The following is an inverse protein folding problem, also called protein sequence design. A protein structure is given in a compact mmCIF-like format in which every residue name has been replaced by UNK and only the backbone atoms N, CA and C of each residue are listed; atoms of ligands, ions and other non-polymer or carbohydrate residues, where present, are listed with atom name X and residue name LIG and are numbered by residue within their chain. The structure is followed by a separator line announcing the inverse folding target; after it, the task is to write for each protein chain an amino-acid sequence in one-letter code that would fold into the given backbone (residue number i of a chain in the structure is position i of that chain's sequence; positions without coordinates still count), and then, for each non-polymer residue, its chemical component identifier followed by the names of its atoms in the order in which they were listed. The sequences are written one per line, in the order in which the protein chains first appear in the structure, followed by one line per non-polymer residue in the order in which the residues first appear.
data_IF_963741659836
#
_entry.id   IF_963741659836
#
_cell.length_a   1.000
_cell.length_b   1.000
_cell.length_c   1.000
_cell.angle_alpha   90.00
_cell.angle_beta   90.00
_cell.angle_gamma   90.00
#
_symmetry.space_group_name_H-M   'P 1'
#
loop_
_entity.id
_entity.type
_entity.pdbx_description
1 polymer ?
#
# COMPACT_ATOMS: atom_id res chain seq x y z
N UNK A 1 -4.44 27.69 28.41
CA UNK A 1 -3.45 27.10 27.58
C UNK A 1 -4.88 26.09 26.53
N UNK A 2 -4.81 26.71 25.45
CA UNK A 2 -5.54 26.00 24.37
C UNK A 2 -5.19 24.68 24.23
N UNK A 3 -6.34 23.93 24.38
CA UNK A 3 -5.69 22.37 24.29
C UNK A 3 -5.57 21.87 22.74
N UNK A 4 -4.26 21.32 22.41
CA UNK A 4 -4.07 21.17 20.77
C UNK A 4 -5.07 20.34 20.39
N UNK A 5 -5.46 19.99 19.51
CA UNK A 5 -6.97 19.00 18.68
C UNK A 5 -5.82 17.96 18.14
N UNK A 6 -5.92 16.98 18.82
CA UNK A 6 -5.14 15.49 18.58
C UNK A 6 -5.65 14.55 17.75
N UNK A 7 -5.10 14.24 16.27
CA UNK A 7 -5.15 14.22 15.21
C UNK A 7 -4.40 12.55 15.25
N UNK A 8 -5.16 11.65 14.40
CA UNK A 8 -4.42 10.43 14.40
C UNK A 8 -4.30 10.41 13.21
N UNK A 9 -2.96 9.83 12.37
CA UNK A 9 -3.16 9.52 11.06
C UNK A 9 -2.44 8.40 11.25
N UNK A 10 -3.32 7.49 10.23
CA UNK A 10 -3.31 5.91 9.97
C UNK A 10 -2.60 5.81 8.57
N UNK A 11 -1.62 5.24 8.71
CA UNK A 11 -0.98 5.20 7.28
C UNK A 11 -1.00 3.07 7.12
N UNK A 12 -1.52 3.44 5.88
CA UNK A 12 -1.82 1.37 5.70
C UNK A 12 -0.62 1.18 4.58
N UNK A 13 -0.06 -0.31 4.59
CA UNK A 13 0.37 -0.84 4.25
C UNK A 13 0.09 -1.97 3.89
N UNK A 14 0.66 -2.86 2.63
CA UNK A 14 0.52 -4.41 2.41
C UNK A 14 1.53 -5.09 3.90
N UNK A 15 2.34 -4.65 4.18
CA UNK A 15 3.19 -5.84 5.31
C UNK A 15 4.22 -6.64 4.27
N UNK A 16 4.96 -7.16 5.17
CA UNK A 16 6.01 -8.34 4.69
C UNK A 16 6.92 -8.61 5.62
N UNK A 17 7.15 -9.87 5.25
CA UNK A 17 7.66 -10.97 6.55
C UNK A 17 9.52 -9.89 7.02
N UNK A 18 9.14 -9.86 8.30
CA UNK A 18 10.15 -9.35 9.20
C UNK A 18 11.30 -10.42 8.83
N UNK A 19 11.47 -11.65 8.58
CA UNK A 19 12.39 -12.48 8.50
C UNK A 19 11.98 -14.12 7.89
N UNK A 20 13.32 -14.68 6.96
CA UNK A 20 12.29 -15.83 6.78
C UNK A 20 11.46 -16.90 6.90
N UNK A 21 11.28 -16.96 8.18
CA UNK A 21 10.61 -18.37 9.00
C UNK A 21 9.13 -17.56 8.99
N UNK A 22 8.75 -16.14 8.76
CA UNK A 22 7.44 -15.84 8.54
C UNK A 22 7.09 -15.43 7.27
N UNK A 23 7.96 -15.88 6.42
CA UNK A 23 7.36 -15.58 4.91
C UNK A 23 6.06 -17.27 4.75
N UNK A 24 5.83 -17.83 5.49
CA UNK A 24 5.24 -18.67 5.26
C UNK A 24 3.74 -18.04 6.08
N UNK A 25 3.83 -17.54 6.91
CA UNK A 25 2.26 -17.13 7.21
C UNK A 25 2.29 -15.88 7.01
N UNK A 26 3.32 -14.97 6.45
CA UNK A 26 2.66 -13.55 5.43
C UNK A 26 2.08 -14.18 4.28
N UNK A 27 2.22 -14.68 3.80
CA UNK A 27 2.00 -15.89 2.22
C UNK A 27 0.45 -16.19 2.88
N UNK A 28 0.55 -17.14 3.76
CA UNK A 28 -0.55 -17.17 4.13
C UNK A 28 -1.81 -16.31 4.33
N UNK A 29 -1.54 -15.22 5.23
CA UNK A 29 -2.49 -14.09 5.60
C UNK A 29 -2.82 -13.24 4.19
N UNK A 30 -1.57 -13.15 3.43
CA UNK A 30 -2.21 -12.70 2.50
C UNK A 30 -3.06 -13.01 1.10
N UNK A 31 -2.96 -14.10 1.13
CA UNK A 31 -3.87 -15.07 0.28
C UNK A 31 -5.21 -15.91 1.24
N UNK A 32 -5.38 -15.43 2.57
CA UNK A 32 -6.46 -15.38 3.21
C UNK A 32 -7.48 -14.14 3.33
N UNK A 33 -7.01 -12.91 2.39
CA UNK A 33 -7.28 -11.91 2.44
C UNK A 33 -8.94 -12.47 1.36
N UNK A 34 -9.94 -11.93 1.99
CA UNK A 34 -11.46 -11.92 0.68
C UNK A 34 -11.30 -11.50 -0.11
N UNK A 35 -10.04 -10.04 -0.50
CA UNK A 35 -10.16 -9.09 -0.90
C UNK A 35 -9.44 -10.00 -2.16
N UNK A 36 -8.28 -10.75 -2.08
CA UNK A 36 -7.53 -11.17 -3.04
C UNK A 36 -7.94 -12.80 -3.27
N UNK A 37 -8.74 -13.64 -2.38
CA UNK A 37 -9.17 -14.56 -3.01
C UNK A 37 -10.59 -15.04 -2.47
N UNK A 38 -11.72 -14.21 -3.49
CA UNK A 38 -12.89 -14.12 -3.01
C UNK A 38 -13.73 -15.55 -2.97
N UNK A 39 -13.54 -15.75 -1.97
CA UNK A 39 -14.23 -17.56 -1.84
C UNK A 39 -15.05 -17.20 -0.20
N UNK A 40 -15.83 -18.41 0.16
CA UNK A 40 -16.00 -18.55 1.64
C UNK A 40 -15.03 -18.61 2.27
N UNK A 41 -14.99 -18.27 3.63
CA UNK A 41 -13.51 -18.48 4.69
C UNK A 41 -13.52 -20.13 4.66
N UNK A 42 -14.31 -21.06 4.83
CA UNK A 42 -14.44 -22.29 4.86
C UNK A 42 -13.67 -23.26 3.77
N UNK A 43 -13.60 -22.46 2.38
CA UNK A 43 -12.84 -22.59 1.13
C UNK A 43 -11.41 -22.22 1.54
N UNK A 44 -11.38 -20.99 1.75
CA UNK A 44 -10.33 -19.76 1.33
C UNK A 44 -9.40 -20.26 2.12
N UNK A 45 -10.02 -20.29 3.62
CA UNK A 45 -8.52 -20.82 4.51
C UNK A 45 -7.47 -22.16 4.08
N UNK A 46 -7.95 -23.46 3.53
CA UNK A 46 -7.00 -24.26 3.14
C UNK A 46 -6.86 -24.27 1.37
N UNK A 47 -7.40 -23.18 1.03
CA UNK A 47 -6.65 -22.71 -0.22
C UNK A 47 -5.37 -21.99 0.36
N UNK A 48 -5.65 -20.65 1.12
CA UNK A 48 -4.46 -19.72 1.49
C UNK A 48 -3.41 -20.45 1.86
N UNK A 49 -3.45 -21.35 3.14
CA UNK A 49 -3.01 -22.42 3.52
C UNK A 49 -1.62 -23.34 2.31
N UNK A 50 -2.32 -24.19 1.43
CA UNK A 50 -2.02 -24.56 -0.24
C UNK A 50 -1.01 -23.44 -0.48
N UNK A 51 -1.82 -22.50 -0.93
CA UNK A 51 -0.88 -22.07 -1.68
C UNK A 51 0.28 -21.13 -0.97
N UNK A 52 0.12 -21.04 -0.05
CA UNK A 52 1.56 -20.34 1.04
C UNK A 52 2.45 -21.34 1.27
N UNK A 53 2.15 -22.66 1.56
CA UNK A 53 3.02 -23.79 1.67
C UNK A 53 3.87 -23.75 0.14
N UNK A 54 3.24 -24.24 -0.87
CA UNK A 54 3.95 -24.32 -1.92
C UNK A 54 4.54 -22.97 -2.61
N UNK A 55 4.44 -21.74 -2.31
CA UNK A 55 5.27 -20.55 -2.76
C UNK A 55 6.20 -20.17 -1.61
N UNK A 56 6.17 -20.90 -0.39
CA UNK A 56 7.42 -20.03 0.44
C UNK A 56 8.74 -20.50 0.28
N UNK A 57 8.85 -21.86 -0.21
CA UNK A 57 10.43 -21.95 -0.85
C UNK A 57 10.77 -20.91 -1.96
N UNK A 58 9.89 -20.89 -3.45
CA UNK A 58 10.37 -19.66 -3.54
C UNK A 58 10.32 -18.36 -3.09
N UNK A 59 10.14 -18.02 -2.73
CA UNK A 59 9.94 -16.36 -1.81
C UNK A 59 10.86 -16.73 -1.27
N UNK A 60 10.89 -17.43 -0.37
CA UNK A 60 12.17 -17.59 0.77
C UNK A 60 13.22 -17.01 0.49
N UNK A 61 13.76 -18.06 -1.08
CA UNK A 61 15.06 -17.40 -1.82
C UNK A 61 14.77 -15.79 -1.85
N UNK A 62 14.22 -15.04 -2.29
CA UNK A 62 13.82 -13.90 -3.09
C UNK A 62 13.99 -13.19 -1.69
N UNK A 63 13.82 -13.21 -0.60
CA UNK A 63 13.67 -12.47 0.18
C UNK A 63 15.11 -12.71 0.87
N UNK A 64 15.83 -13.99 0.95
CA UNK A 64 17.27 -14.40 1.26
C UNK A 64 17.75 -13.41 0.55
N UNK A 65 17.85 -13.21 -0.95
CA UNK A 65 18.69 -12.26 -1.90
C UNK A 65 18.53 -10.62 -1.26
N UNK A 66 17.33 -10.32 -0.90
CA UNK A 66 16.99 -8.71 -0.17
C UNK A 66 17.26 -8.80 0.97
N UNK A 67 18.22 -9.49 1.65
CA UNK A 67 18.57 -9.40 3.00
C UNK A 67 18.17 -10.31 3.95
N UNK A 68 17.05 -10.92 3.55
CA UNK A 68 16.51 -12.03 4.96
C UNK A 68 14.94 -11.51 5.09
N UNK A 69 14.71 -10.44 4.89
CA UNK A 69 13.76 -9.52 5.28
C UNK A 69 13.14 -8.28 4.51
N UNK A 70 11.46 -8.38 4.30
CA UNK A 70 11.36 -7.65 3.48
C UNK A 70 11.23 -5.73 4.60
N UNK A 71 12.03 -4.70 3.14
CA UNK A 71 11.98 -3.53 4.21
C UNK A 71 10.93 -2.33 4.07
N UNK A 72 9.55 -2.87 3.85
CA UNK A 72 8.38 -2.33 3.82
C UNK A 72 8.20 -1.82 4.92
N UNK A 73 8.40 -2.32 6.26
CA UNK A 73 8.03 -1.81 7.81
C UNK A 73 8.93 -0.79 7.72
N UNK A 74 9.78 -0.82 7.63
CA UNK A 74 11.75 0.32 8.48
C UNK A 74 10.85 1.05 7.26
N UNK A 75 10.74 1.61 6.05
CA UNK A 75 10.43 2.42 5.12
C UNK A 75 9.04 3.41 5.58
N UNK A 76 8.13 2.32 5.80
CA UNK A 76 6.65 2.62 5.98
C UNK A 76 6.88 3.90 7.19
N UNK A 77 7.83 3.58 8.48
CA UNK A 77 7.92 3.90 9.79
C UNK A 77 8.94 5.32 9.45
N UNK A 78 10.11 5.29 8.96
CA UNK A 78 10.44 6.19 7.98
C UNK A 78 10.04 7.85 7.55
N UNK A 79 8.86 6.90 6.42
CA UNK A 79 7.67 7.79 5.74
C UNK A 79 6.30 8.45 7.07
N UNK A 80 6.22 7.70 7.96
CA UNK A 80 5.54 7.73 9.62
C UNK A 80 5.98 9.12 9.85
N UNK A 81 7.36 8.77 10.42
CA UNK A 81 7.87 9.56 11.40
C UNK A 81 8.54 10.85 10.35
N UNK A 82 8.99 10.92 9.22
CA UNK A 82 8.68 12.58 8.74
C UNK A 82 7.75 12.98 8.38
N UNK A 83 6.16 12.22 8.08
CA UNK A 83 4.70 12.94 7.98
C UNK A 83 4.52 13.62 9.23
N UNK A 84 4.98 12.96 10.40
CA UNK A 84 4.52 13.60 11.83
C UNK A 84 4.80 14.47 12.26
N UNK A 85 6.08 14.78 11.79
CA UNK A 85 7.04 16.03 11.61
C UNK A 85 6.77 16.96 11.08
N UNK A 86 6.59 16.32 9.64
CA UNK A 86 5.90 17.65 8.54
C UNK A 86 4.93 18.39 9.27
N UNK A 87 3.74 17.89 9.58
CA UNK A 87 2.69 18.19 9.80
C UNK A 87 2.09 18.95 11.31
N UNK A 88 3.14 18.21 12.35
CA UNK A 88 3.21 19.03 13.70
C UNK A 88 4.24 20.69 13.36
N UNK A 89 4.48 20.55 12.47
CA UNK A 89 5.43 21.95 11.78
C UNK A 89 4.56 22.97 11.40
N UNK A 90 3.71 22.54 10.38
CA UNK A 90 2.70 23.16 9.79
C UNK A 90 1.32 23.61 10.23
N UNK A 91 0.73 22.35 10.89
CA UNK A 91 -0.44 23.10 11.84
C UNK A 91 0.16 23.29 13.06
N UNK A 92 0.50 24.16 14.09
CA UNK A 92 0.66 24.84 15.56
C UNK A 92 -0.87 24.30 15.93
N UNK A 93 -2.26 24.33 15.90
CA UNK A 93 -2.81 24.00 16.13
C UNK A 93 -3.51 22.53 16.54
N UNK A 94 -3.14 21.84 16.29
CA UNK A 94 -3.06 20.28 16.37
C UNK A 94 -1.49 19.41 16.86
N UNK A 95 -2.23 18.51 17.38
CA UNK A 95 -1.02 17.55 17.47
C UNK A 95 -1.72 16.16 17.25
N UNK A 96 -0.56 16.02 16.22
CA UNK A 96 -0.35 14.91 14.99
C UNK A 96 0.12 13.43 15.44
N UNK A 97 -0.22 12.73 15.58
CA UNK A 97 0.57 11.25 15.69
C UNK A 97 0.39 10.33 14.64
N UNK A 98 1.32 9.92 14.09
CA UNK A 98 1.11 8.72 12.88
C UNK A 98 1.09 7.17 13.22
N UNK A 99 0.79 6.50 12.86
CA UNK A 99 0.04 5.58 12.96
C UNK A 99 0.46 4.19 11.96
N UNK A 100 1.20 3.50 11.79
CA UNK A 100 1.76 2.41 10.62
C UNK A 100 0.36 1.03 10.60
N UNK A 101 0.02 0.64 9.84
CA UNK A 101 -0.98 -0.44 9.89
C UNK A 101 -0.31 -1.02 8.58
N UNK A 102 -0.08 -2.40 8.82
CA UNK A 102 0.35 -3.67 7.67
C UNK A 102 -0.92 -4.42 7.87
N UNK A 103 -1.80 -4.49 6.35
CA UNK A 103 -2.45 -5.63 6.15
C UNK A 103 -2.48 -6.89 6.13
N UNK A 104 -1.22 -7.61 5.99
CA UNK A 104 -0.69 -8.47 6.03
C UNK A 104 0.18 -9.43 6.93
N UNK A 105 0.60 -8.30 7.51
CA UNK A 105 2.06 -8.79 8.59
C UNK A 105 2.02 -7.60 9.28
N UNK A 106 2.75 -7.42 10.57
CA UNK A 106 2.68 -6.80 11.92
C UNK A 106 3.73 -5.17 11.31
N UNK A 107 2.63 -4.46 12.22
CA UNK A 107 1.45 -4.19 12.80
C UNK A 107 0.30 -4.09 12.36
N UNK A 108 -0.81 -5.15 12.63
CA UNK A 108 -2.03 -5.47 12.70
C UNK A 108 -3.09 -4.19 13.47
N UNK A 109 -4.38 -3.79 12.35
CA UNK A 109 -5.31 -3.27 12.76
C UNK A 109 -5.48 -3.56 14.29
N UNK A 110 -5.43 -4.84 14.60
CA UNK A 110 -5.92 -4.87 16.13
C UNK A 110 -5.10 -4.97 17.78
N UNK A 111 -4.02 -4.19 16.70
CA UNK A 111 -2.87 -4.28 17.94
C UNK A 111 -3.05 -2.61 18.08
N UNK A 112 -2.74 -1.79 16.77
CA UNK A 112 -2.74 -0.23 16.51
C UNK A 112 -4.23 0.62 16.57
N UNK A 113 -5.06 -0.29 16.95
CA UNK A 113 -6.69 0.23 17.05
C UNK A 113 -6.62 0.46 18.41
N UNK A 114 -6.00 -0.15 19.56
CA UNK A 114 -5.98 -0.07 20.88
C UNK A 114 -4.65 1.15 21.16
N UNK A 115 -3.52 1.30 20.62
CA UNK A 115 -2.57 2.46 20.96
C UNK A 115 -3.54 3.82 20.34
N UNK A 116 -4.22 3.39 19.10
CA UNK A 116 -4.98 4.96 19.00
C UNK A 116 -6.05 5.34 19.83
N UNK A 117 -6.54 4.24 20.41
CA UNK A 117 -7.54 4.36 21.56
C UNK A 117 -6.55 5.24 22.72
N UNK A 118 -5.86 4.60 23.07
CA UNK A 118 -5.07 5.21 24.53
C UNK A 118 -4.34 6.28 23.76
N UNK A 119 -4.19 6.88 22.89
CA UNK A 119 -3.64 8.02 22.62
C UNK A 119 -5.24 9.26 22.48
N UNK A 120 -6.09 8.49 22.16
CA UNK A 120 -7.20 9.70 22.23
C UNK A 120 -7.56 10.56 21.87
N UNK A 121 -7.55 10.47 19.81
CA UNK A 121 -7.69 11.45 19.31
C UNK A 121 -9.27 12.31 19.05
N UNK A 122 -9.40 13.50 18.43
CA UNK A 122 -10.38 14.02 18.23
C UNK A 122 -10.45 13.58 16.88
N UNK A 123 -9.55 13.28 16.11
CA UNK A 123 -9.82 13.08 14.37
C UNK A 123 -8.99 11.86 14.51
N UNK A 124 -9.46 11.46 13.40
CA UNK A 124 -8.79 10.17 12.72
C UNK A 124 -8.61 10.47 11.00
N UNK A 125 -7.39 10.49 10.68
CA UNK A 125 -7.24 10.41 9.11
C UNK A 125 -6.58 8.45 8.71
N UNK A 126 -7.60 8.54 8.00
CA UNK A 126 -7.07 7.02 7.25
C UNK A 126 -5.92 7.33 5.76
N UNK A 127 -5.23 7.05 6.34
CA UNK A 127 -4.24 7.07 4.69
C UNK A 127 -3.41 6.20 4.19
N UNK A 128 -4.07 5.14 3.14
CA UNK A 128 -2.75 4.75 2.31
C UNK A 128 -2.10 4.97 1.53
N UNK A 129 -0.86 3.76 1.87
CA UNK A 129 0.29 4.79 1.20
C UNK A 129 0.41 3.47 -0.33
N UNK A 130 -0.75 3.43 -0.98
CA UNK A 130 -0.94 2.96 -1.96
C UNK A 130 -1.91 4.06 -3.26
N UNK A 131 -1.04 4.98 -3.40
CA UNK A 131 -1.88 5.96 -4.48
C UNK A 131 -2.67 5.90 -4.99
N UNK A 132 -2.86 4.44 -5.94
CA UNK A 132 -3.88 4.00 -7.05
C UNK A 132 -4.76 3.43 -6.03
N UNK A 133 -6.13 3.45 -5.90
CA UNK A 133 -7.08 2.75 -4.97
C UNK A 133 -7.26 1.60 -6.13
N UNK A 134 -7.15 0.36 -5.13
CA UNK A 134 -7.78 -0.89 -5.74
C UNK A 134 -8.84 -1.42 -4.25
N UNK A 135 -9.88 -2.22 -4.29
CA UNK A 135 -10.47 -2.85 -3.31
C UNK A 135 -9.53 -4.46 -2.71
N UNK A 136 -8.60 -4.67 -3.33
CA UNK A 136 -7.60 -5.32 -3.26
C UNK A 136 -6.62 -4.97 -1.81
N UNK A 137 -6.51 -3.66 -2.41
CA UNK A 137 -5.59 -2.63 -1.00
C UNK A 137 -6.02 -2.08 -0.38
N UNK A 138 -6.17 -0.58 -0.30
CA UNK A 138 -7.09 0.51 0.26
C UNK A 138 -7.76 0.05 0.66
N UNK A 139 -8.93 -0.77 -0.06
CA UNK A 139 -10.19 -0.95 0.61
C UNK A 139 -10.08 -1.97 1.54
N UNK A 140 -9.25 -3.04 1.16
CA UNK A 140 -9.38 -4.59 1.89
C UNK A 140 -8.58 -3.92 3.96
N UNK A 141 -7.50 -2.66 3.47
CA UNK A 141 -6.86 -2.11 4.60
C UNK A 141 -8.38 -1.14 5.25
N UNK A 142 -8.36 -0.21 4.81
CA UNK A 142 -9.46 0.58 5.28
C UNK A 142 -11.14 -0.71 6.07
N UNK A 143 -11.35 -1.79 5.40
CA UNK A 143 -12.49 -2.45 5.44
C UNK A 143 -11.90 -3.25 7.04
N UNK A 144 -10.61 -4.02 7.26
CA UNK A 144 -10.06 -4.42 8.55
C UNK A 144 -10.02 -3.31 9.12
N UNK A 145 -9.30 -2.45 9.30
CA UNK A 145 -9.68 -1.25 10.61
C UNK A 145 -11.05 -0.80 11.06
N UNK A 146 -11.53 -0.52 10.41
CA UNK A 146 -13.21 0.11 10.35
C UNK A 146 -13.88 -1.18 11.46
N UNK A 147 -13.57 -2.58 10.64
CA UNK A 147 -14.14 -3.91 11.39
C UNK A 147 -13.49 -3.64 12.67
N UNK A 148 -12.50 -3.86 12.63
CA UNK A 148 -11.58 -3.57 13.88
C UNK A 148 -12.35 -2.35 15.23
N UNK A 149 -12.44 -1.08 14.71
CA UNK A 149 -12.77 -0.20 15.38
C UNK A 149 -13.85 -0.28 16.00
N UNK A 150 -15.25 -0.89 14.96
CA UNK A 150 -16.77 -1.35 15.61
C UNK A 150 -16.32 -2.79 16.87
N UNK A 151 -15.33 -3.86 16.69
CA UNK A 151 -15.54 -4.53 17.69
C UNK A 151 -14.95 -3.74 18.77
N UNK A 152 -13.90 -2.98 18.94
CA UNK A 152 -13.60 -2.31 19.93
C UNK A 152 -14.69 -1.05 21.04
N UNK A 153 -15.64 -0.83 20.12
CA UNK A 153 -16.66 0.51 20.17
C UNK A 153 -16.33 1.53 20.29
N UNK A 154 -15.20 2.01 19.38
CA UNK A 154 -14.49 2.82 19.05
C UNK A 154 -14.84 3.76 18.27
N UNK A 155 -15.25 4.93 18.01
CA UNK A 155 -15.82 5.96 17.56
C UNK A 155 -15.49 7.30 17.66
N UNK A 156 -14.62 7.50 16.46
CA UNK A 156 -13.84 9.08 16.15
C UNK A 156 -14.59 9.69 15.13
N UNK A 157 -14.44 11.09 14.53
CA UNK A 157 -14.62 11.83 13.23
C UNK A 157 -13.20 10.96 12.30
N UNK A 158 -13.62 10.57 11.53
CA UNK A 158 -12.96 10.07 10.60
C UNK A 158 -13.31 10.25 9.03
N UNK A 159 -11.63 10.63 8.47
CA UNK A 159 -11.67 10.72 6.95
C UNK A 159 -10.99 10.16 6.61
N UNK A 160 -11.19 9.97 5.03
CA UNK A 160 -10.17 9.35 4.92
C UNK A 160 -9.75 9.60 3.00
N UNK A 161 -8.38 9.72 2.87
CA UNK A 161 -7.37 9.82 1.59
C UNK A 161 -7.87 8.83 1.10
N UNK A 162 -8.52 8.58 0.06
CA UNK A 162 -8.94 7.71 -0.89
C UNK A 162 -7.73 7.03 -1.74
N UNK A 163 -7.19 7.69 -2.18
CA UNK A 163 -6.19 7.89 -3.43
C UNK A 163 -5.70 9.16 -3.94
N UNK A 164 -4.42 8.88 -4.67
CA UNK A 164 -3.67 10.30 -4.68
C UNK A 164 -2.64 10.34 -6.19
N UNK A 165 -3.25 9.55 -7.07
CA UNK A 165 -2.66 8.88 -8.40
C UNK A 165 -2.22 10.11 -9.50
N UNK A 166 -2.63 11.04 -8.73
CA UNK A 166 -2.16 12.06 -10.29
C UNK A 166 -1.48 13.46 -8.98
N UNK A 167 -1.28 13.33 -7.82
CA UNK A 167 -0.84 14.17 -6.57
C UNK A 167 0.49 14.80 -7.27
N UNK A 168 0.23 15.91 -7.41
CA UNK A 168 1.51 16.72 -7.88
C UNK A 168 2.89 16.41 -6.81
N UNK A 169 2.80 16.06 -5.86
CA UNK A 169 3.96 16.00 -4.91
C UNK A 169 4.69 14.68 -5.37
N UNK A 170 3.34 13.74 -5.59
CA UNK A 170 3.60 12.11 -5.85
C UNK A 170 4.31 12.34 -7.41
N UNK A 171 3.36 13.05 -8.10
CA UNK A 171 4.52 12.72 -9.47
C UNK A 171 6.13 13.55 -9.56
N UNK A 172 6.13 14.76 -9.26
CA UNK A 172 7.25 15.33 -8.65
C UNK A 172 8.63 14.50 -8.06
N UNK A 173 7.85 13.81 -6.71
CA UNK A 173 9.05 13.09 -6.50
C UNK A 173 9.22 11.88 -7.28
N UNK A 174 8.72 11.12 -8.52
CA UNK A 174 8.81 10.12 -9.29
C UNK A 174 9.86 11.05 -10.75
N UNK A 175 9.29 12.26 -10.73
CA UNK A 175 10.03 13.15 -11.57
C UNK A 175 11.72 12.58 -11.36
N UNK A 176 11.85 13.38 -10.06
CA UNK A 176 12.99 13.65 -9.55
C UNK A 176 13.84 12.29 -9.47
N UNK A 177 13.28 11.48 -8.86
CA UNK A 177 14.09 10.31 -8.72
C UNK A 177 14.07 9.60 -10.49
N UNK A 178 13.72 9.62 -11.49
CA UNK A 178 13.61 9.11 -12.85
C UNK A 178 14.76 9.97 -13.29
N UNK A 179 14.65 11.47 -13.23
CA UNK A 179 15.87 12.14 -13.80
C UNK A 179 17.09 12.25 -13.33
N UNK A 180 17.28 11.85 -12.08
CA UNK A 180 18.94 11.29 -11.06
C UNK A 180 18.99 9.64 -12.38
N UNK A 181 18.30 8.96 -12.22
CA UNK A 181 18.58 8.14 -12.96
C UNK A 181 19.09 8.11 -14.64
N UNK A 182 18.48 8.72 -15.07
CA UNK A 182 18.63 9.10 -16.57
C UNK A 182 19.43 10.20 -17.26
N UNK A 183 19.97 10.62 -16.01
CA UNK A 183 21.15 11.73 -16.45
C UNK A 183 22.17 12.06 -17.40
N UNK A 184 22.85 10.70 -17.31
CA UNK A 184 23.98 10.43 -18.01
C UNK A 184 23.08 9.29 -19.08
N UNK A 185 22.02 8.70 -19.66
CA UNK A 185 21.52 8.43 -20.45
C UNK A 185 21.87 8.78 -21.85
N UNK A 186 22.18 8.34 -23.16
CA UNK A 186 21.80 8.99 -24.30
C UNK A 186 20.95 8.00 -25.02
N UNK A 187 20.62 7.06 -25.03
CA UNK A 187 19.74 6.54 -25.05
C UNK A 187 19.28 5.41 -23.72
N UNK A 188 17.81 5.31 -23.57
CA UNK A 188 16.76 5.23 -22.62
C UNK A 188 15.60 4.90 -23.24
N UNK A 189 14.68 3.41 -22.63
CA UNK A 189 13.71 3.39 -22.57
C UNK A 189 12.76 3.39 -21.21
N UNK A 190 11.94 3.77 -21.28
CA UNK A 190 11.19 4.15 -19.52
C UNK A 190 10.28 3.11 -19.18
N UNK A 191 10.48 1.98 -18.50
CA UNK A 191 9.58 1.24 -18.32
C UNK A 191 9.09 1.19 -16.75
N UNK A 192 7.61 1.59 -16.84
CA UNK A 192 6.71 1.76 -15.72
C UNK A 192 5.90 0.37 -15.38
N UNK A 193 6.27 -0.32 -14.46
CA UNK A 193 5.97 -1.25 -14.12
C UNK A 193 5.00 -1.81 -12.57
N UNK A 194 3.75 -1.55 -13.29
CA UNK A 194 2.74 -2.04 -11.97
C UNK A 194 2.46 -3.24 -11.75
N UNK A 195 1.66 -3.59 -10.53
CA UNK A 195 1.29 -5.07 -10.13
C UNK A 195 0.03 -4.98 -11.02
N UNK A 196 0.01 -6.28 -11.61
CA UNK A 196 -1.12 -6.75 -12.61
C UNK A 196 -2.55 -7.15 -11.59
N UNK A 197 -3.99 -6.92 -11.92
CA UNK A 197 -4.99 -7.40 -11.11
C UNK A 197 -5.43 -8.24 -12.57
N UNK A 198 -6.32 -9.37 -11.39
CA UNK A 198 -7.69 -9.74 -12.73
C UNK A 198 -8.42 -9.07 -13.34
N UNK A 199 -8.72 -9.03 -14.56
CA UNK A 199 -9.65 -8.06 -15.43
C UNK A 199 -10.97 -8.11 -14.45
N UNK A 200 -11.70 -9.41 -14.18
CA UNK A 200 -12.60 -8.97 -13.34
C UNK A 200 -12.96 -8.25 -12.27
N UNK A 201 -11.80 -7.69 -11.49
CA UNK A 201 -12.18 -6.75 -10.94
C UNK A 201 -12.06 -5.24 -11.67
N UNK A 202 -11.69 -4.84 -12.57
CA UNK A 202 -11.63 -3.82 -13.57
C UNK A 202 -13.16 -3.75 -13.91
N UNK A 203 -13.76 -5.08 -14.51
CA UNK A 203 -15.01 -5.01 -14.72
C UNK A 203 -16.51 -4.84 -13.44
N UNK A 204 -15.55 -5.02 -12.57
CA UNK A 204 -16.35 -5.05 -11.30
C UNK A 204 -16.52 -3.60 -10.78
N UNK A 205 -15.67 -2.49 -11.66
CA UNK A 205 -15.65 -1.00 -11.34
C UNK A 205 -14.05 -0.55 -10.29
N UNK A 206 -13.34 -1.73 -10.45
CA UNK A 206 -12.10 -1.30 -9.78
C UNK A 206 -11.18 -0.38 -10.65
N UNK A 207 -10.88 0.97 -10.06
CA UNK A 207 -10.48 1.96 -10.98
C UNK A 207 -9.02 2.21 -11.17
N UNK A 208 -8.31 0.91 -10.56
CA UNK A 208 -7.14 0.90 -10.05
C UNK A 208 -6.19 0.59 -11.34
N UNK A 209 -6.75 0.13 -12.89
CA UNK A 209 -6.21 0.24 -13.81
C UNK A 209 -6.15 1.52 -14.40
N UNK A 210 -7.15 2.48 -14.28
CA UNK A 210 -7.00 3.77 -15.14
C UNK A 210 -6.21 4.88 -14.01
N UNK A 211 -6.41 4.46 -12.89
CA UNK A 211 -5.65 5.75 -12.09
C UNK A 211 -3.96 5.25 -12.34
N UNK A 212 -3.58 3.81 -12.49
CA UNK A 212 -2.31 3.63 -12.86
C UNK A 212 -2.02 4.38 -14.20
N UNK A 213 -2.76 4.42 -15.15
CA UNK A 213 -2.61 4.92 -16.52
C UNK A 213 -2.35 7.06 -16.07
N UNK A 214 -3.12 7.38 -15.28
CA UNK A 214 -3.29 8.57 -15.35
C UNK A 214 -1.88 9.07 -14.08
N UNK A 215 -1.87 7.95 -13.56
CA UNK A 215 0.12 8.41 -12.81
C UNK A 215 0.78 8.17 -13.84
N UNK A 216 0.74 7.32 -14.56
CA UNK A 216 2.24 7.29 -15.73
C UNK A 216 2.00 8.04 -16.91
N UNK A 217 1.09 8.64 -16.92
CA UNK A 217 0.71 9.75 -18.09
C UNK A 217 0.96 11.43 -17.33
N UNK A 218 0.65 11.39 -16.53
CA UNK A 218 1.47 12.35 -15.81
C UNK A 218 2.33 12.88 -15.19
N UNK A 219 3.36 11.51 -14.80
CA UNK A 219 4.29 10.94 -14.69
C UNK A 219 5.50 11.42 -16.18
N UNK A 220 4.88 11.15 -17.00
CA UNK A 220 5.73 11.36 -18.62
C UNK A 220 5.76 12.95 -18.80
N UNK A 221 4.29 13.63 -19.08
CA UNK A 221 4.35 14.84 -19.11
C UNK A 221 4.89 15.68 -18.17
N UNK A 222 4.91 15.24 -17.17
CA UNK A 222 5.97 16.00 -15.83
C UNK A 222 7.21 15.59 -16.31
N UNK A 223 8.40 14.94 -16.91
CA UNK A 223 9.78 14.97 -17.09
C UNK A 223 9.97 15.66 -18.43
N UNK A 224 8.61 16.12 -19.41
CA UNK A 224 9.18 17.45 -20.57
C UNK A 224 10.13 16.99 -21.23
N UNK A 225 10.20 15.86 -21.44
CA UNK A 225 11.52 14.71 -22.39
C UNK A 225 10.69 14.98 -24.11
N UNK A 226 11.35 15.24 -25.08
CA UNK A 226 10.50 15.32 -26.16
C UNK A 226 10.98 13.78 -26.73
N UNK A 227 9.82 13.14 -27.47
CA UNK A 227 10.10 11.81 -27.70
C UNK A 227 10.37 10.80 -26.91
N UNK A 228 9.94 10.89 -25.66
CA UNK A 228 10.67 9.63 -24.76
C UNK A 228 9.78 8.31 -25.29
N UNK A 229 10.85 7.69 -25.13
CA UNK A 229 10.18 6.04 -25.52
C UNK A 229 10.12 5.13 -24.02
N UNK A 230 8.70 5.24 -24.18
CA UNK A 230 8.39 5.00 -22.67
C UNK A 230 7.09 3.43 -22.78
N UNK A 231 6.50 2.61 -21.57
CA UNK A 231 5.72 1.62 -22.08
C UNK A 231 5.34 1.83 -20.15
N UNK A 232 4.05 1.54 -20.41
CA UNK A 232 3.43 0.87 -19.04
C UNK A 232 3.39 -0.76 -19.07
N UNK A 233 3.75 -1.56 -18.15
CA UNK A 233 4.16 -2.77 -18.17
C UNK A 233 3.39 -3.64 -16.79
N UNK A 234 2.27 -4.67 -16.61
CA UNK A 234 1.94 -5.26 -15.32
C UNK A 234 2.99 -6.24 -15.15
N UNK A 235 2.90 -6.55 -14.25
CA UNK A 235 3.72 -7.80 -13.75
C UNK A 235 3.15 -8.61 -12.44
N UNK A 236 3.69 -9.93 -11.86
CA UNK A 236 2.83 -10.61 -10.85
C UNK A 236 1.31 -11.25 -11.25
N UNK A 237 1.28 -12.24 -12.65
CA UNK A 237 0.50 -12.63 -12.76
C UNK A 237 0.53 -14.43 -12.21
N UNK A 238 -0.19 -14.34 -11.62
CA UNK A 238 -0.94 -15.63 -10.57
C UNK A 238 -2.16 -16.23 -11.12
N UNK A 239 -2.32 -17.59 -11.59
CA UNK A 239 -3.15 -18.43 -11.65
C UNK A 239 -3.81 -18.47 -13.16
N UNK A 240 -5.08 -19.36 -12.84
CA UNK A 240 -5.64 -19.09 -14.55
C UNK A 240 -6.53 -18.29 -14.83
N UNK A 241 -6.27 -16.70 -14.20
CA UNK A 241 -7.13 -16.29 -14.17
C UNK A 241 -6.64 -15.37 -15.58
N UNK A 242 -7.58 -14.44 -15.96
CA UNK A 242 -7.30 -13.71 -17.14
C UNK A 242 -6.93 -11.83 -16.41
N UNK A 243 -5.37 -11.28 -16.63
CA UNK A 243 -5.24 -10.62 -15.94
C UNK A 243 -4.94 -9.49 -17.04
N UNK A 244 -5.35 -8.06 -16.29
CA UNK A 244 -4.75 -7.02 -17.32
C UNK A 244 -3.15 -6.64 -17.54
N UNK A 245 -3.46 -6.25 -18.92
CA UNK A 245 -1.99 -5.86 -19.79
C UNK A 245 -1.59 -4.77 -20.42
N UNK A 246 -0.56 -4.04 -21.05
CA UNK A 246 0.49 -5.20 -21.30
C UNK A 246 1.24 -5.92 -20.12
N UNK A 247 2.00 -7.16 -20.93
CA UNK A 247 2.40 -7.45 -19.43
C UNK A 247 4.41 -8.02 -20.34
#
# INVERSE_FOLDING_TARGET
KRLLMKKAVILFNLGGPDKLENVEPFLFNLFNDPAILNLPGFFRFPLAKLIANRRAPTAKKIYQELGGSSPILKLTEEQSHALEIKLNKDDELSDYKCFVVMRCWHPRAENVVKEVINYNPDEIILMPLYPQYSAATSGSSIKEWNHVCLKNNFKVKTSTICCYPTDKNFVEAHKTEIIKKIKNLDNFKLIFSAHGLPEKNIKKGDPYQWQVQQSVEEIVKSLNIKNLDWILSYQSRVGPLKWIGPS
#
